data_IF_569412523085
#
_entry.id   IF_569412523085
#
_cell.length_a   1.000
_cell.length_b   1.000
_cell.length_c   1.000
_cell.angle_alpha   90.00
_cell.angle_beta   90.00
_cell.angle_gamma   90.00
#
_symmetry.space_group_name_H-M   'P 1'
#
loop_
_entity.id
_entity.type
_entity.pdbx_description
1 polymer ?
#
# COMPACT_ATOMS: atom_id res chain seq x y z
N UNK A 1 -24.45 2.88 -23.61
CA UNK A 1 -24.10 3.37 -22.83
C UNK A 1 -23.12 3.00 -21.82
N UNK A 2 -22.27 3.14 -22.15
CA UNK A 2 -20.64 2.16 -22.33
C UNK A 2 -20.21 2.51 -20.40
N UNK A 3 -20.50 1.31 -20.00
CA UNK A 3 -19.46 1.09 -18.93
C UNK A 3 -18.48 0.94 -19.30
N UNK A 4 -17.32 2.46 -18.97
CA UNK A 4 -16.18 2.30 -19.02
C UNK A 4 -15.56 1.54 -17.62
N UNK A 5 -15.12 0.32 -18.60
CA UNK A 5 -14.12 -0.30 -17.85
C UNK A 5 -12.61 0.50 -17.13
N UNK A 6 -12.94 0.83 -16.20
CA UNK A 6 -11.52 1.89 -15.27
C UNK A 6 -11.03 0.47 -14.73
N UNK A 7 -9.76 0.26 -15.98
CA UNK A 7 -8.87 -0.67 -15.36
C UNK A 7 -7.87 -0.08 -14.23
N UNK A 8 -7.72 0.25 -13.57
CA UNK A 8 -7.06 0.82 -12.85
C UNK A 8 -5.83 0.02 -12.76
N UNK A 9 -4.70 0.46 -13.57
CA UNK A 9 -3.36 -0.07 -13.17
C UNK A 9 -2.67 -0.22 -12.32
N UNK A 10 -2.95 -0.75 -11.30
CA UNK A 10 -2.03 -1.27 -9.78
C UNK A 10 -1.30 -2.27 -10.24
N UNK A 11 0.20 -1.83 -10.06
CA UNK A 11 1.82 -2.58 -10.28
C UNK A 11 1.83 -2.80 -8.59
N UNK A 12 1.95 -4.51 -8.43
CA UNK A 12 2.45 -4.55 -7.38
C UNK A 12 3.84 -4.24 -7.13
N UNK A 13 4.17 -3.75 -6.10
CA UNK A 13 5.98 -2.98 -5.71
C UNK A 13 6.52 -3.83 -4.71
N UNK A 14 5.76 -4.39 -3.66
CA UNK A 14 6.37 -5.44 -3.17
C UNK A 14 5.42 -6.33 -1.80
N UNK A 15 5.77 -7.07 -1.34
CA UNK A 15 5.55 -8.39 -0.18
C UNK A 15 6.49 -7.68 1.69
N UNK A 16 5.02 -7.76 2.40
CA UNK A 16 6.10 -7.25 3.83
C UNK A 16 5.97 -8.43 4.46
N UNK A 17 6.72 -8.75 5.79
CA UNK A 17 5.62 -10.02 6.44
C UNK A 17 5.05 -9.74 7.58
N UNK A 18 4.77 -9.72 8.67
CA UNK A 18 3.69 -9.30 9.48
C UNK A 18 4.29 -8.34 10.41
N UNK A 19 5.81 -8.15 10.75
CA UNK A 19 6.19 -7.17 11.23
C UNK A 19 6.48 -5.87 10.02
N UNK A 20 6.06 -6.00 9.02
CA UNK A 20 6.29 -4.55 7.85
C UNK A 20 7.95 -4.81 7.11
N UNK A 21 8.79 -6.25 7.49
CA UNK A 21 9.67 -6.09 7.42
C UNK A 21 9.74 -6.60 5.51
N UNK A 22 10.27 -5.59 4.24
CA UNK A 22 10.06 -6.64 3.02
C UNK A 22 10.48 -7.82 2.84
N UNK A 23 9.65 -8.62 1.88
CA UNK A 23 9.91 -10.09 1.37
C UNK A 23 10.68 -9.85 0.49
N UNK A 24 9.75 -8.95 -0.37
CA UNK A 24 10.14 -9.16 -1.80
C UNK A 24 10.19 -7.56 -2.84
N UNK A 25 11.30 -7.40 -2.85
CA UNK A 25 11.62 -6.11 -3.23
C UNK A 25 11.57 -6.05 -4.89
N UNK A 26 10.68 -4.89 -5.68
CA UNK A 26 10.55 -4.97 -6.89
C UNK A 26 11.40 -3.60 -7.01
N UNK A 27 11.91 -3.32 -8.37
CA UNK A 27 12.84 -2.02 -8.24
C UNK A 27 11.86 -0.89 -7.94
N UNK A 28 10.29 -1.10 -7.64
CA UNK A 28 9.44 0.18 -7.61
C UNK A 28 9.40 -0.04 -5.88
N UNK A 29 10.05 -0.81 -5.46
CA UNK A 29 9.58 -0.83 -3.81
C UNK A 29 10.88 0.01 -3.28
N UNK A 30 11.97 -0.10 -3.92
CA UNK A 30 13.48 0.82 -2.65
C UNK A 30 12.81 2.20 -2.72
N UNK A 31 12.26 2.44 -3.28
CA UNK A 31 11.39 3.80 -3.64
C UNK A 31 10.58 4.25 -2.38
N UNK A 32 9.95 3.28 -2.14
CA UNK A 32 8.47 3.32 -1.67
C UNK A 32 8.53 2.28 0.06
N UNK A 33 9.85 1.84 -0.18
CA UNK A 33 10.16 0.91 1.26
C UNK A 33 9.53 1.10 2.31
N UNK A 34 10.52 2.49 2.81
CA UNK A 34 10.59 3.23 3.75
C UNK A 34 8.96 3.66 4.54
N UNK A 35 8.54 4.65 3.06
CA UNK A 35 7.04 4.95 3.88
C UNK A 35 5.94 3.84 4.07
N UNK A 36 6.10 3.02 3.34
CA UNK A 36 5.08 1.62 3.19
C UNK A 36 5.62 0.72 5.05
N UNK A 37 6.89 0.72 5.08
CA UNK A 37 6.90 0.29 6.38
C UNK A 37 6.98 1.30 7.28
N UNK A 38 6.90 2.55 7.62
CA UNK A 38 6.13 3.26 8.45
C UNK A 38 4.89 3.40 8.58
N UNK A 39 3.89 3.45 7.45
CA UNK A 39 2.61 3.39 7.47
C UNK A 39 2.37 2.17 8.16
N UNK A 40 2.95 0.58 7.74
CA UNK A 40 2.37 -0.83 8.83
C UNK A 40 2.46 -0.95 10.01
N UNK A 41 3.71 -0.17 10.11
CA UNK A 41 4.50 0.18 11.86
C UNK A 41 3.38 1.08 12.44
N UNK A 42 3.09 2.06 11.78
CA UNK A 42 1.99 2.71 12.72
C UNK A 42 0.26 2.54 12.64
N UNK A 43 0.14 1.78 11.88
CA UNK A 43 -1.17 1.38 11.67
C UNK A 43 -1.50 -0.30 13.08
N UNK A 44 -0.07 -0.55 13.06
CA UNK A 44 0.33 -1.56 14.41
C UNK A 44 0.15 -1.13 15.51
N UNK A 45 0.92 0.12 15.68
CA UNK A 45 0.91 0.84 16.96
C UNK A 45 -0.56 1.78 17.13
N UNK A 46 -1.59 2.13 16.40
CA UNK A 46 -2.64 2.57 16.44
C UNK A 46 -3.35 1.64 16.63
N UNK A 47 -3.83 0.33 16.35
CA UNK A 47 -4.32 -0.85 16.65
C UNK A 47 -4.18 -1.35 18.12
N UNK A 48 -2.99 -1.00 18.77
CA UNK A 48 -2.36 -1.48 19.95
C UNK A 48 -3.11 -0.24 20.89
N UNK A 49 -3.02 0.69 20.92
CA UNK A 49 -2.89 2.09 21.56
C UNK A 49 -4.56 2.44 21.53
N UNK A 50 -5.46 2.09 21.02
CA UNK A 50 -6.65 2.29 20.82
C UNK A 50 -7.67 1.17 20.79
N UNK A 51 -7.00 -0.12 20.71
CA UNK A 51 -7.48 -1.38 20.72
C UNK A 51 -8.31 -1.85 19.99
N UNK A 52 -8.19 -1.54 18.18
CA UNK A 52 -8.94 -1.52 17.13
C UNK A 52 -8.59 -2.80 16.69
N UNK A 53 -8.89 -3.44 15.49
CA UNK A 53 -8.26 -4.06 14.31
C UNK A 53 -7.52 -3.23 13.63
N UNK A 54 -6.36 -4.18 13.24
CA UNK A 54 -5.55 -3.46 12.37
C UNK A 54 -6.25 -3.27 10.52
N UNK A 55 -6.02 -2.25 10.50
CA UNK A 55 -6.95 -1.85 9.30
C UNK A 55 -6.17 -2.77 7.71
N UNK A 56 -7.61 -3.42 7.31
CA UNK A 56 -7.12 -3.99 6.13
C UNK A 56 -6.58 -3.82 5.42
N UNK A 57 -6.28 -2.43 5.38
CA UNK A 57 -6.31 -1.29 3.78
C UNK A 57 -5.37 0.01 4.42
N UNK A 58 -4.11 0.36 4.03
CA UNK A 58 -3.89 1.75 4.11
C UNK A 58 -3.83 2.26 2.69
N UNK A 59 -4.26 3.39 2.36
CA UNK A 59 -3.68 4.42 1.86
C UNK A 59 -2.48 5.40 1.77
N UNK A 60 -1.77 5.64 0.89
CA UNK A 60 -0.75 6.71 1.12
C UNK A 60 -0.93 7.51 -0.20
N UNK A 61 -1.16 8.91 -0.25
CA UNK A 61 -1.28 9.46 -1.17
C UNK A 61 -0.20 10.37 -1.58
N UNK A 62 0.64 10.76 -2.66
CA UNK A 62 1.69 11.32 -3.01
C UNK A 62 1.41 12.76 -3.79
N UNK A 63 1.88 13.61 -3.79
CA UNK A 63 1.39 14.83 -4.38
C UNK A 63 1.55 14.77 -5.71
N UNK A 64 2.08 13.37 -6.57
CA UNK A 64 1.50 13.76 -7.95
C UNK A 64 0.52 13.39 -8.16
N UNK A 65 0.01 13.11 -7.16
CA UNK A 65 -1.39 12.42 -7.19
C UNK A 65 -1.55 10.48 -7.35
N UNK A 66 -0.03 10.25 -7.63
CA UNK A 66 -0.31 8.80 -7.34
C UNK A 66 -0.61 8.05 -5.79
N UNK A 67 -0.89 7.14 -5.59
CA UNK A 67 -1.72 6.73 -4.49
C UNK A 67 -0.78 4.89 -4.59
N UNK A 68 0.13 4.66 -2.96
CA UNK A 68 0.16 3.68 -2.58
C UNK A 68 -0.76 2.97 -1.72
N UNK A 69 -1.02 1.49 -1.80
CA UNK A 69 -1.90 0.71 -0.95
C UNK A 69 -1.77 -0.74 -0.94
N UNK A 70 -1.54 -0.65 0.40
CA UNK A 70 -1.43 -1.46 1.52
C UNK A 70 -2.68 -2.54 2.07
N UNK A 71 -2.05 -3.72 1.28
CA UNK A 71 -2.89 -4.69 1.89
C UNK A 71 -2.55 -5.50 3.24
N UNK A 72 -3.65 -5.90 3.74
CA UNK A 72 -3.25 -6.58 4.73
C UNK A 72 -3.78 -8.27 4.37
N UNK A 73 -2.85 -9.37 4.70
CA UNK A 73 -3.08 -10.41 4.14
C UNK A 73 -2.62 -11.64 5.19
N UNK A 74 -2.85 -13.03 5.32
CA UNK A 74 -2.83 -13.82 6.32
C UNK A 74 -1.49 -14.05 6.20
N UNK A 75 -0.58 -13.63 5.82
CA UNK A 75 1.08 -13.89 5.27
C UNK A 75 2.02 -12.86 5.87
N UNK A 76 1.58 -11.33 5.63
CA UNK A 76 1.42 -10.10 6.17
C UNK A 76 1.11 -8.88 5.37
N UNK A 77 2.12 -8.24 4.26
CA UNK A 77 1.14 -7.25 3.77
C UNK A 77 1.67 -7.03 1.80
N UNK A 78 0.58 -6.52 0.93
CA UNK A 78 1.24 -6.32 -0.08
C UNK A 78 1.04 -4.98 -0.36
N UNK A 79 1.89 -4.26 -0.94
CA UNK A 79 2.08 -3.21 -1.85
C UNK A 79 1.95 -2.83 -2.78
N UNK A 80 1.12 -2.03 -3.65
CA UNK A 80 0.91 -1.72 -4.72
C UNK A 80 0.53 -0.15 -5.12
N UNK A 81 1.09 0.22 -6.33
CA UNK A 81 1.67 1.55 -6.73
C UNK A 81 -0.05 1.57 -8.06
N UNK A 82 -0.78 2.72 -7.86
CA UNK A 82 -1.55 3.00 -8.64
C UNK A 82 -1.32 4.55 -8.72
N UNK A 83 -1.19 4.85 -10.03
CA UNK A 83 -0.58 5.89 -10.98
C UNK A 83 -1.86 6.82 -11.15
N UNK A 84 -1.32 7.79 -10.98
CA UNK A 84 -1.85 9.05 -10.86
C UNK A 84 -2.92 8.99 -12.52
N UNK A 85 -4.31 8.85 -12.04
CA UNK A 85 -5.18 9.77 -13.41
C UNK A 85 -5.29 10.94 -13.83
N UNK A 86 -3.82 11.78 -14.09
CA UNK A 86 -4.18 12.97 -14.85
C UNK A 86 -4.43 12.82 -16.57
N UNK A 87 -5.55 12.98 -15.94
CA UNK A 87 -6.37 12.66 -17.58
C UNK A 87 -5.55 14.08 -18.61
N UNK A 88 -4.46 14.04 -19.21
CA UNK A 88 -4.14 14.89 -19.98
C UNK A 88 -4.60 15.82 -21.07
#
# INVERSE_FOLDING_TARGET
>A
MDSEDRTEVSVCIGTFDRAGMPIAITKHLSEFATVAFQSITLNMLLSRCFNLELAEVTYIRNEDGSTIRIERNFKGFIGYLEASNKIN
#
